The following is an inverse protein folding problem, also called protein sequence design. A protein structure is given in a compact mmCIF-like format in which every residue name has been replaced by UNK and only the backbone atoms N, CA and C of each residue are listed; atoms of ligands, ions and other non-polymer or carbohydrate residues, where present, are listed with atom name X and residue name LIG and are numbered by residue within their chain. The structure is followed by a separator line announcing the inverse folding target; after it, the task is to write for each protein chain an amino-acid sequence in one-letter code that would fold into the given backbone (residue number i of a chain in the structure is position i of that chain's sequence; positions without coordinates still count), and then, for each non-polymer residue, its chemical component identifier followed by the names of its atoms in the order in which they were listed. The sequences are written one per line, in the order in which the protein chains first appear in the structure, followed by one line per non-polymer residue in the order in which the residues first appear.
data_IF_535363210990
#
_entry.id   IF_535363210990
#
_cell.length_a   1.000
_cell.length_b   1.000
_cell.length_c   1.000
_cell.angle_alpha   90.00
_cell.angle_beta   90.00
_cell.angle_gamma   90.00
#
_symmetry.space_group_name_H-M   'P 1'
#
loop_
_entity.id
_entity.type
_entity.pdbx_description
1 polymer ?
#
# COMPACT_ATOMS: atom_id res chain seq x y z
N UNK A 1 11.74 -2.52 -22.41
CA UNK A 1 10.99 -3.93 -23.15
C UNK A 1 9.64 -3.44 -23.55
N UNK A 2 9.20 -4.53 -24.79
CA UNK A 2 8.06 -4.40 -25.38
C UNK A 2 8.25 -5.70 -24.18
N UNK A 3 6.54 -5.50 -23.35
CA UNK A 3 6.03 -6.50 -22.47
C UNK A 3 4.99 -7.10 -23.41
N UNK A 4 5.37 -8.51 -24.12
CA UNK A 4 4.23 -9.38 -24.99
C UNK A 4 3.31 -9.25 -24.16
N UNK A 5 2.26 -9.23 -24.69
CA UNK A 5 0.36 -9.22 -24.66
C UNK A 5 0.46 -10.93 -23.03
N UNK A 6 0.32 -10.56 -22.13
CA UNK A 6 0.43 -11.58 -21.53
C UNK A 6 -1.38 -11.31 -20.73
N UNK A 7 -2.01 -12.02 -21.17
CA UNK A 7 -3.70 -12.07 -21.16
C UNK A 7 -4.41 -12.71 -20.08
N UNK A 8 -2.94 -13.81 -19.42
CA UNK A 8 -3.65 -14.81 -18.54
C UNK A 8 -2.72 -13.89 -17.62
N UNK A 9 -1.73 -13.29 -17.21
CA UNK A 9 -0.84 -12.62 -16.10
C UNK A 9 -1.78 -12.32 -14.67
N UNK A 10 -2.05 -12.90 -14.13
CA UNK A 10 -2.99 -12.40 -12.56
C UNK A 10 -1.94 -11.86 -11.13
N UNK A 11 -0.59 -12.00 -12.00
CA UNK A 11 0.58 -11.82 -10.73
C UNK A 11 1.52 -10.94 -11.54
N UNK A 12 2.14 -9.73 -11.12
CA UNK A 12 3.61 -9.06 -11.37
C UNK A 12 4.44 -8.60 -10.37
N UNK A 13 5.00 -9.03 -10.21
CA UNK A 13 6.00 -8.25 -9.38
C UNK A 13 8.00 -7.87 -9.99
N UNK A 14 7.90 -6.32 -10.16
CA UNK A 14 8.43 -5.85 -10.87
C UNK A 14 9.95 -5.89 -9.69
N UNK A 15 10.59 -6.04 -9.55
CA UNK A 15 11.92 -5.51 -8.41
C UNK A 15 13.29 -4.84 -9.08
N UNK A 16 13.82 -3.92 -8.63
CA UNK A 16 15.17 -3.07 -9.16
C UNK A 16 15.30 -3.25 -10.72
N UNK A 17 13.70 -2.53 -10.99
CA UNK A 17 14.18 -2.44 -12.88
C UNK A 17 13.98 -0.65 -12.60
N UNK A 18 13.65 -0.13 -14.06
CA UNK A 18 13.36 1.02 -14.47
C UNK A 18 11.98 0.51 -15.84
N UNK A 19 10.88 1.80 -15.17
CA UNK A 19 9.52 1.79 -16.31
C UNK A 19 9.34 2.78 -16.48
N UNK A 20 9.92 3.03 -17.59
CA UNK A 20 9.84 4.15 -18.67
C UNK A 20 8.77 3.90 -19.34
N UNK A 21 8.17 3.46 -19.71
CA UNK A 21 6.70 3.23 -20.54
C UNK A 21 5.67 3.50 -19.34
N UNK A 22 4.69 4.22 -19.78
CA UNK A 22 3.64 4.21 -18.80
C UNK A 22 2.58 2.94 -19.42
N UNK A 23 2.75 2.30 -20.43
CA UNK A 23 1.55 1.62 -21.35
C UNK A 23 1.37 0.12 -21.33
N UNK A 24 2.16 -0.33 -20.23
CA UNK A 24 2.10 -2.30 -19.97
C UNK A 24 0.67 -2.15 -19.54
N UNK A 25 0.13 -1.36 -18.41
CA UNK A 25 -0.97 -2.02 -17.69
C UNK A 25 -2.14 -2.26 -18.68
N UNK A 26 -2.36 -1.85 -19.87
CA UNK A 26 -3.59 -2.10 -21.19
C UNK A 26 -3.09 -3.33 -21.46
N UNK A 27 -1.80 -3.66 -21.39
CA UNK A 27 -1.02 -5.05 -22.15
C UNK A 27 -1.40 -6.56 -21.14
N UNK A 28 -2.21 -6.28 -19.88
CA UNK A 28 -2.24 -7.12 -18.81
C UNK A 28 -3.53 -6.76 -18.02
N UNK A 29 -4.67 -6.83 -18.83
CA UNK A 29 -5.66 -6.77 -17.69
C UNK A 29 -6.36 -7.43 -16.75
N UNK A 30 -6.02 -8.83 -16.86
CA UNK A 30 -6.01 -9.42 -15.79
C UNK A 30 -5.97 -9.61 -14.56
N UNK A 31 -4.81 -8.51 -14.55
CA UNK A 31 -3.77 -8.45 -13.66
C UNK A 31 -4.58 -8.11 -11.75
N UNK A 32 -4.13 -9.10 -11.21
CA UNK A 32 -4.76 -9.02 -9.68
C UNK A 32 -3.73 -8.80 -8.44
N UNK A 33 -2.70 -9.11 -8.95
CA UNK A 33 -1.44 -8.58 -8.46
C UNK A 33 -0.84 -7.80 -8.24
N UNK A 34 -0.29 -6.27 -7.76
CA UNK A 34 0.96 -5.65 -8.65
C UNK A 34 2.04 -5.70 -7.52
N UNK A 35 3.24 -5.60 -7.52
CA UNK A 35 4.35 -5.31 -6.68
C UNK A 35 5.53 -4.54 -7.78
N UNK A 36 5.78 -3.51 -6.81
CA UNK A 36 6.74 -2.65 -7.77
C UNK A 36 7.32 -1.82 -6.95
N UNK A 37 8.47 -2.68 -6.32
CA UNK A 37 9.52 -2.32 -5.42
C UNK A 37 10.63 -2.09 -6.05
N UNK A 38 11.69 -1.16 -5.51
CA UNK A 38 12.66 0.06 -6.16
C UNK A 38 12.84 0.28 -7.51
N UNK A 39 11.43 -0.05 -8.12
CA UNK A 39 12.05 0.32 -9.43
C UNK A 39 12.23 2.41 -9.85
N UNK A 40 13.08 2.09 -10.74
CA UNK A 40 13.87 3.70 -11.03
C UNK A 40 13.12 4.63 -11.67
N UNK A 41 12.89 5.79 -11.65
CA UNK A 41 12.19 6.88 -12.32
C UNK A 41 10.56 5.92 -12.97
N UNK A 42 10.37 5.25 -11.67
CA UNK A 42 8.52 5.49 -11.19
C UNK A 42 8.52 6.66 -10.49
N UNK A 43 7.69 7.70 -10.86
CA UNK A 43 7.36 8.98 -10.36
C UNK A 43 5.75 8.67 -10.60
N UNK A 44 5.15 8.10 -11.24
CA UNK A 44 3.89 8.72 -11.51
C UNK A 44 3.38 7.05 -11.75
N UNK A 45 1.89 6.86 -10.74
CA UNK A 45 1.56 5.69 -10.52
C UNK A 45 0.51 5.81 -11.57
N UNK A 46 -0.48 6.70 -12.24
CA UNK A 46 -1.49 6.96 -12.47
C UNK A 46 -1.80 5.70 -13.65
N UNK A 47 -0.80 5.46 -14.26
CA UNK A 47 -0.92 4.03 -15.41
C UNK A 47 -1.44 2.86 -14.57
N UNK A 48 -1.00 2.67 -13.28
CA UNK A 48 -2.32 1.70 -12.49
C UNK A 48 -3.81 1.93 -12.40
N UNK A 49 -4.14 2.62 -12.45
CA UNK A 49 -5.42 2.95 -11.94
C UNK A 49 -6.26 2.26 -12.96
N UNK A 50 -6.48 2.00 -14.04
CA UNK A 50 -7.07 1.51 -14.98
C UNK A 50 -6.84 0.25 -15.11
N UNK A 51 -6.27 -0.84 -14.34
CA UNK A 51 -6.38 -2.01 -13.85
C UNK A 51 -7.35 -2.56 -13.08
N UNK A 52 -8.48 -3.02 -13.50
CA UNK A 52 -9.93 -2.86 -12.36
C UNK A 52 -10.28 -4.37 -12.26
N UNK A 53 -9.13 -5.16 -12.77
CA UNK A 53 -8.98 -6.57 -11.61
C UNK A 53 -8.51 -6.39 -10.29
N UNK A 54 -7.48 -5.41 -9.93
CA UNK A 54 -6.18 -5.28 -9.53
C UNK A 54 -6.67 -5.80 -7.83
N UNK A 55 -6.61 -6.32 -7.01
CA UNK A 55 -6.92 -7.01 -5.70
C UNK A 55 -5.71 -6.65 -4.82
N UNK A 56 -4.42 -6.19 -5.29
CA UNK A 56 -3.30 -6.16 -3.89
C UNK A 56 -2.38 -5.25 -4.46
N UNK A 57 -2.04 -3.89 -4.53
CA UNK A 57 -1.09 -3.53 -4.34
C UNK A 57 0.07 -3.08 -3.57
N UNK A 58 1.25 -3.67 -3.87
CA UNK A 58 2.48 -3.94 -2.84
C UNK A 58 3.06 -2.32 -3.75
N UNK A 59 4.06 -1.43 -3.01
CA UNK A 59 4.37 -0.01 -2.99
C UNK A 59 6.08 -0.19 -2.52
N UNK A 60 7.04 -0.35 -2.39
CA UNK A 60 8.22 -0.71 -1.86
C UNK A 60 9.22 0.30 -2.29
N UNK A 61 9.69 1.04 -1.65
CA UNK A 61 10.88 2.49 -1.76
C UNK A 61 10.95 2.80 -3.22
N UNK A 62 9.74 3.58 -3.24
CA UNK A 62 9.48 4.16 -5.08
C UNK A 62 9.70 5.72 -4.51
N UNK A 63 10.16 6.40 -5.58
CA UNK A 63 9.93 7.94 -5.29
C UNK A 63 8.56 8.73 -5.89
N UNK A 64 7.43 8.30 -5.69
CA UNK A 64 6.24 8.50 -5.45
C UNK A 64 6.15 9.51 -4.45
N UNK A 65 5.57 10.59 -4.90
CA UNK A 65 4.92 12.05 -3.87
C UNK A 65 4.10 11.92 -3.38
N UNK A 66 2.71 11.46 -4.49
CA UNK A 66 0.97 11.06 -4.03
C UNK A 66 0.79 10.23 -4.62
N UNK A 67 -0.36 9.22 -4.58
CA UNK A 67 -0.73 8.05 -5.23
C UNK A 67 -2.01 8.92 -6.35
N UNK A 68 -2.29 8.11 -7.40
CA UNK A 68 -3.15 8.21 -7.79
C UNK A 68 -4.71 8.31 -7.45
N UNK A 69 -5.71 8.74 -7.93
CA UNK A 69 -7.42 8.09 -7.80
C UNK A 69 -7.24 6.41 -8.29
N UNK A 70 -7.77 6.04 -7.04
CA UNK A 70 -8.13 4.32 -7.33
C UNK A 70 -9.57 4.10 -7.44
N UNK A 71 -10.17 5.31 -7.21
CA UNK A 71 -12.15 5.61 -7.81
C UNK A 71 -12.30 4.24 -8.22
N UNK A 72 -12.10 4.15 -9.39
CA UNK A 72 -12.13 2.93 -11.02
C UNK A 72 -11.70 1.71 -10.07
N UNK A 73 -10.51 1.19 -8.94
CA UNK A 73 -10.27 0.29 -8.96
C UNK A 73 -11.10 -0.53 -7.96
N UNK A 74 -12.07 -0.99 -8.20
CA UNK A 74 -13.54 -1.28 -7.89
C UNK A 74 -12.90 -2.74 -6.84
N UNK A 75 -12.11 -3.47 -7.18
CA UNK A 75 -11.91 -4.27 -6.76
C UNK A 75 -10.36 -4.75 -5.72
N UNK A 76 -9.91 -3.55 -5.41
CA UNK A 76 -8.54 -3.42 -4.89
C UNK A 76 -9.24 -3.21 -2.93
N UNK A 77 -8.69 -4.58 -2.87
CA UNK A 77 -9.14 -4.83 -1.23
C UNK A 77 -7.83 -4.43 -0.38
N UNK A 78 -6.30 -4.44 -1.19
CA UNK A 78 -5.16 -4.33 -0.14
C UNK A 78 -4.32 -3.58 -0.83
N UNK A 79 -3.62 -2.74 -0.44
CA UNK A 79 -2.21 -1.71 -0.28
C UNK A 79 -1.24 -1.38 0.62
N UNK A 80 0.22 -1.56 0.35
CA UNK A 80 0.48 -1.58 0.88
C UNK A 80 1.44 -0.66 0.57
N UNK A 81 2.37 0.36 1.29
CA UNK A 81 3.35 0.93 1.34
C UNK A 81 4.23 1.04 2.09
N UNK A 82 5.63 0.42 1.46
CA UNK A 82 6.36 0.31 2.52
C UNK A 82 7.98 1.09 1.88
N UNK A 83 8.72 1.64 2.95
CA UNK A 83 9.89 2.75 2.67
C UNK A 83 9.62 3.72 1.90
N UNK A 84 8.55 4.11 1.72
CA UNK A 84 8.10 5.17 1.19
C UNK A 84 8.46 6.84 0.83
N UNK A 85 9.54 6.95 1.01
CA UNK A 85 10.49 7.78 2.17
C UNK A 85 9.39 9.68 1.21
N UNK A 86 9.44 9.75 -0.13
CA UNK A 86 8.96 10.44 -1.11
C UNK A 86 7.10 10.91 -0.40
N UNK A 87 6.65 10.39 0.11
CA UNK A 87 4.97 10.53 0.58
C UNK A 87 5.02 11.13 1.64
N UNK A 88 4.93 12.85 1.45
CA UNK A 88 5.43 13.78 2.48
C UNK A 88 4.21 14.50 2.35
N UNK A 89 3.06 14.66 1.46
CA UNK A 89 2.55 15.26 1.59
C UNK A 89 0.84 14.99 2.24
N UNK A 90 -0.16 15.77 3.01
CA UNK A 90 -0.89 15.49 3.51
C UNK A 90 -2.35 14.54 2.51
N UNK A 91 -2.31 15.06 1.52
CA UNK A 91 -3.14 14.33 0.55
C UNK A 91 -2.46 13.30 0.03
N UNK A 92 -0.90 12.69 0.36
CA UNK A 92 -0.14 11.59 -0.21
C UNK A 92 -1.04 9.94 -0.94
N UNK A 93 -2.09 10.13 0.24
CA UNK A 93 -2.61 8.67 0.03
C UNK A 93 -4.20 9.09 -0.18
N UNK A 94 -4.72 10.15 -0.92
CA UNK A 94 -6.15 10.66 -1.05
C UNK A 94 -6.75 9.60 -1.99
N UNK A 95 -5.77 9.63 -3.11
CA UNK A 95 -6.01 8.35 -3.91
C UNK A 95 -6.51 7.03 -3.58
N UNK A 96 -5.53 6.78 -2.51
CA UNK A 96 -6.03 5.13 -2.17
C UNK A 96 -7.36 5.37 -1.63
N UNK A 97 -7.97 6.14 -0.54
CA UNK A 97 -8.84 6.55 0.21
C UNK A 97 -10.35 6.50 -0.56
N UNK A 98 -10.36 6.67 -2.26
CA UNK A 98 -11.18 7.03 -3.38
C UNK A 98 -11.45 5.77 -3.79
N UNK A 99 -10.93 4.16 -2.83
CA UNK A 99 -11.06 3.10 -3.60
C UNK A 99 -11.68 2.43 -2.60
N UNK A 100 -12.94 1.89 -3.70
CA UNK A 100 -14.29 1.98 -3.04
C UNK A 100 -14.56 0.39 -2.20
N UNK A 101 -13.29 -0.30 -2.45
CA UNK A 101 -13.16 -2.00 -1.69
C UNK A 101 -12.05 -2.23 -0.87
N UNK A 102 -11.66 -0.81 -0.42
CA UNK A 102 -10.24 -1.09 0.38
C UNK A 102 -10.25 -1.33 2.04
N UNK A 103 -9.94 -2.54 2.04
CA UNK A 103 -10.05 -3.04 3.52
C UNK A 103 -8.72 -3.01 4.39
N UNK A 104 -7.52 -3.20 3.30
CA UNK A 104 -6.40 -3.59 4.21
C UNK A 104 -5.87 -2.44 3.62
N UNK A 105 -5.16 -1.46 4.55
CA UNK A 105 -3.54 -0.61 4.02
C UNK A 105 -2.58 -0.77 5.11
N UNK A 106 -1.48 -1.22 4.69
CA UNK A 106 -0.32 -1.14 5.68
C UNK A 106 0.96 -0.22 4.66
N UNK A 107 1.45 0.82 5.96
CA UNK A 107 1.86 1.96 5.40
C UNK A 107 3.13 1.89 6.59
N UNK A 108 4.29 1.91 5.93
CA UNK A 108 5.71 2.15 6.86
C UNK A 108 6.54 3.05 5.93
N UNK A 109 5.70 4.65 5.82
CA UNK A 109 6.41 5.76 5.13
C UNK A 109 6.95 6.51 6.27
N UNK A 110 8.65 6.74 6.61
CA UNK A 110 9.44 7.06 7.49
C UNK A 110 8.69 8.99 7.78
N UNK A 111 7.99 9.40 6.58
CA UNK A 111 8.05 11.11 6.44
C UNK A 111 6.94 11.56 6.17
N UNK A 112 5.40 10.25 6.12
CA UNK A 112 4.26 10.55 6.08
C UNK A 112 3.61 10.89 7.15
N UNK A 113 2.93 12.64 6.68
CA UNK A 113 2.32 13.22 8.03
C UNK A 113 1.12 12.39 8.25
N UNK A 114 0.62 12.78 9.20
CA UNK A 114 -0.42 11.82 10.34
C UNK A 114 -1.66 12.17 9.21
N UNK A 115 -1.60 13.60 8.95
CA UNK A 115 -3.12 14.20 8.39
C UNK A 115 -3.12 12.99 6.91
N UNK A 116 -2.33 12.49 6.44
CA UNK A 116 -2.41 11.74 5.37
C UNK A 116 -3.27 10.36 5.29
N UNK A 117 -2.92 10.13 7.25
CA UNK A 117 -3.92 8.72 6.89
C UNK A 117 -5.41 8.70 7.83
N UNK A 118 -5.95 10.33 7.93
CA UNK A 118 -6.89 10.98 8.27
C UNK A 118 -8.13 10.39 7.48
N UNK A 119 -8.13 9.98 6.15
CA UNK A 119 -9.72 9.50 5.56
C UNK A 119 -9.63 8.40 5.93
N UNK A 120 -8.76 7.07 6.22
CA UNK A 120 -9.08 5.93 6.76
C UNK A 120 -9.77 5.96 7.80
N UNK A 121 -9.52 6.73 8.86
CA UNK A 121 -9.76 6.24 10.08
C UNK A 121 -11.73 6.72 10.37
N UNK A 122 -11.69 7.77 10.04
CA UNK A 122 -13.08 8.84 9.90
C UNK A 122 -14.10 8.00 8.75
N UNK A 123 -13.65 7.35 7.95
CA UNK A 123 -14.92 6.83 6.44
C UNK A 123 -15.30 5.48 7.88
N UNK A 124 -14.38 4.83 8.35
CA UNK A 124 -14.74 3.76 8.76
C UNK A 124 -15.29 3.33 9.59
N UNK A 125 -15.65 4.79 10.36
CA UNK A 125 -16.84 4.58 11.38
C UNK A 125 -18.43 4.45 11.62
N UNK A 126 -18.57 4.00 9.73
CA UNK A 126 -19.97 4.24 9.74
C UNK A 126 -20.62 2.55 9.36
N UNK A 127 -19.82 1.88 9.27
CA UNK A 127 -19.64 0.23 8.70
C UNK A 127 -18.80 -0.36 8.79
N UNK A 128 -18.28 -1.27 10.25
CA UNK A 128 -17.92 -2.38 10.38
C UNK A 128 -17.50 -3.03 11.79
N UNK A 129 -17.10 -3.61 12.66
CA UNK A 129 -17.23 -4.09 14.10
C UNK A 129 -15.49 -4.04 14.35
N UNK A 130 -15.32 -3.00 14.88
CA UNK A 130 -14.05 -3.17 15.56
C UNK A 130 -12.74 -4.24 15.19
N UNK A 131 -12.25 -3.95 14.69
CA UNK A 131 -10.62 -4.49 14.04
C UNK A 131 -9.20 -3.02 14.34
N UNK A 132 -8.78 -3.53 15.09
CA UNK A 132 -7.86 -2.97 15.76
C UNK A 132 -6.67 -2.06 14.86
N UNK A 133 -6.73 -0.83 15.14
CA UNK A 133 -5.72 0.12 14.77
C UNK A 133 -5.22 1.40 15.61
N UNK A 134 -4.02 0.89 15.88
CA UNK A 134 -3.46 1.72 17.17
C UNK A 134 -2.53 2.88 16.20
N UNK A 135 -2.70 3.96 16.25
CA UNK A 135 -1.93 4.98 15.49
C UNK A 135 -0.73 5.19 16.64
N UNK A 136 0.56 5.04 16.37
CA UNK A 136 1.56 5.17 17.51
C UNK A 136 2.29 6.36 16.72
N UNK A 137 1.89 7.73 17.13
CA UNK A 137 2.94 8.46 17.23
C UNK A 137 3.95 8.66 18.35
N UNK A 138 4.92 7.85 18.35
CA UNK A 138 6.37 8.77 18.91
C UNK A 138 7.22 7.95 18.23
N UNK A 139 7.97 8.32 18.11
CA UNK A 139 10.10 8.37 17.73
C UNK A 139 10.28 6.62 18.26
N UNK A 140 10.35 5.31 17.68
CA UNK A 140 11.44 4.68 17.81
C UNK A 140 11.13 3.63 16.57
N UNK A 141 12.25 3.24 15.89
CA UNK A 141 12.15 1.85 15.44
C UNK A 141 11.92 0.64 16.45
N UNK A 142 10.78 -0.01 15.68
CA UNK A 142 10.28 -0.93 16.22
C UNK A 142 9.64 -1.87 14.86
N UNK A 143 9.87 -2.56 14.38
CA UNK A 143 9.24 -3.70 13.51
C UNK A 143 7.68 -4.44 13.83
N UNK A 144 6.66 -3.79 13.10
CA UNK A 144 5.62 -4.52 13.02
C UNK A 144 5.11 -5.56 12.52
N UNK A 145 4.59 -6.59 13.44
CA UNK A 145 4.50 -8.14 13.42
C UNK A 145 3.12 -7.82 13.44
N UNK A 146 1.87 -8.19 12.91
CA UNK A 146 0.96 -8.27 13.08
C UNK A 146 0.10 -9.68 12.97
N UNK A 147 0.99 -10.63 13.91
CA UNK A 147 0.41 -12.16 13.92
C UNK A 147 -0.41 -12.45 14.56
N UNK A 148 -1.77 -12.16 14.20
CA UNK A 148 -3.28 -12.92 14.96
C UNK A 148 -2.77 -14.63 15.71
N UNK A 149 -2.86 -14.93 16.93
CA UNK A 149 -2.66 -15.52 17.49
C UNK A 149 -3.41 -15.68 19.06
N UNK A 150 -4.91 -16.24 18.71
CA UNK A 150 -5.84 -16.41 20.04
C UNK A 150 -5.38 -17.30 21.00
N UNK A 151 -5.33 -17.19 22.02
CA UNK A 151 -5.40 -18.00 23.11
C UNK A 151 -3.93 -18.47 24.08
N UNK A 152 -3.43 -18.30 24.85
CA UNK A 152 -3.24 -18.94 25.97
C UNK A 152 -2.14 -18.28 27.30
N UNK A 153 -1.93 -18.20 28.13
CA UNK A 153 -1.71 -17.57 29.12
C UNK A 153 -0.02 -18.33 29.40
N UNK A 154 1.02 -17.18 29.82
CA UNK A 154 1.62 -17.42 31.74
C UNK A 154 2.60 -16.87 31.50
N UNK A 155 3.23 -15.82 32.50
CA UNK A 155 4.47 -15.00 32.98
C UNK A 155 5.46 -15.18 32.21
N UNK A 156 6.40 -13.39 32.83
CA UNK A 156 7.28 -13.98 33.37
C UNK A 156 7.85 -12.30 32.23
N UNK A 157 8.65 -11.19 32.91
CA UNK A 157 9.04 -10.21 33.05
C UNK A 157 10.79 -10.50 32.58
N UNK A 158 11.45 -9.45 31.78
CA UNK A 158 12.11 -8.90 32.45
C UNK A 158 12.72 -7.00 32.39
N UNK A 159 13.16 -6.89 33.06
CA UNK A 159 13.53 -5.06 33.01
C UNK A 159 14.90 -5.19 32.16
N UNK A 160 14.66 -3.70 31.78
CA UNK A 160 15.94 -3.11 31.13
C UNK A 160 16.51 -1.98 31.73
N UNK A 161 17.76 -2.35 33.12
CA UNK A 161 18.22 -1.46 33.82
C UNK A 161 19.39 -0.50 32.48
N UNK A 162 19.72 1.06 33.08
CA UNK A 162 20.33 1.90 32.14
C UNK A 162 21.06 1.63 31.49
#
# INVERSE_FOLDING_TARGET
MPVIELPHLQALALTLGSLTNSDWPTQIPTLRYLALRQVRKLSDLTPVTPLRALQWLWLETLTVERLPDFSSSTMLTRAECLGMCHLRHPAALQGLAAAPQLRELLVAAPHLPVDAVVPFVITRHSNAPRSCWAANSATAARTIFCGCHHHARTRSSPRCTN
#
